data_IF_632600570640
#
_entry.id   IF_632600570640
#
_cell.length_a   1.000
_cell.length_b   1.000
_cell.length_c   1.000
_cell.angle_alpha   90.00
_cell.angle_beta   90.00
_cell.angle_gamma   90.00
#
_symmetry.space_group_name_H-M   'P 1'
#
loop_
_entity.id
_entity.type
_entity.pdbx_description
1 polymer ?
#
# COMPACT_ATOMS: atom_id res chain seq x y z
N UNK A 1 -1.76 4.96 9.80
CA UNK A 1 -1.48 2.86 10.59
C UNK A 1 -1.96 2.46 9.25
N UNK A 2 -1.46 1.42 8.92
CA UNK A 2 -2.31 0.71 7.74
C UNK A 2 -3.53 -0.68 8.42
N UNK A 3 -4.34 -0.35 7.35
CA UNK A 3 -5.41 -0.94 7.97
C UNK A 3 -5.96 -2.48 7.24
N UNK A 4 -5.87 -2.32 5.94
CA UNK A 4 -6.06 -3.18 4.78
C UNK A 4 -4.96 -3.25 3.78
N UNK A 5 -4.11 -4.11 3.13
CA UNK A 5 -3.24 -4.32 2.33
C UNK A 5 -4.23 -5.20 0.92
N UNK A 6 -4.09 -5.02 -0.09
CA UNK A 6 -4.78 -6.58 -1.67
C UNK A 6 -4.22 -5.67 -2.39
N UNK A 7 -4.35 -6.73 -3.49
CA UNK A 7 -3.71 -6.69 -4.47
C UNK A 7 -4.55 -6.08 -5.47
N UNK A 8 -3.83 -4.91 -6.71
CA UNK A 8 -4.24 -4.17 -7.55
C UNK A 8 -4.20 -4.81 -8.89
N UNK A 9 -2.79 -5.04 -8.89
CA UNK A 9 -2.04 -6.09 -10.11
C UNK A 9 -1.28 -7.00 -9.58
N UNK A 10 -0.50 -7.57 -10.95
CA UNK A 10 0.52 -8.50 -10.37
C UNK A 10 1.71 -7.48 -9.48
N UNK A 11 2.01 -6.60 -9.73
CA UNK A 11 2.99 -5.51 -9.04
C UNK A 11 2.23 -5.09 -7.93
N UNK A 12 1.10 -4.39 -8.16
CA UNK A 12 1.07 -2.92 -7.28
C UNK A 12 -0.34 -3.33 -6.16
N UNK A 13 -0.10 -3.06 -5.39
CA UNK A 13 -0.97 -2.99 -3.48
C UNK A 13 -2.14 -2.17 -3.79
N UNK A 14 -3.38 -1.85 -3.02
CA UNK A 14 -3.85 -1.05 -3.13
C UNK A 14 -3.47 -1.03 -1.41
N UNK A 15 -3.52 -0.05 -0.72
CA UNK A 15 -3.72 0.38 1.09
C UNK A 15 -4.29 0.84 1.31
N UNK A 16 -4.99 0.90 2.52
CA UNK A 16 -5.90 1.64 3.00
C UNK A 16 -5.02 2.39 4.79
N UNK A 17 -5.49 3.15 4.86
CA UNK A 17 -4.35 3.88 6.03
C UNK A 17 -5.73 4.14 6.95
N UNK A 18 -5.47 4.70 7.99
CA UNK A 18 -5.64 5.83 8.93
C UNK A 18 -4.68 6.79 9.24
N UNK A 19 -4.72 7.83 8.52
CA UNK A 19 -4.36 9.26 9.39
C UNK A 19 -5.32 10.03 9.96
N UNK A 20 -4.23 11.29 10.82
CA UNK A 20 -4.76 11.56 11.92
C UNK A 20 -5.83 13.16 11.03
N UNK A 21 -5.01 13.73 10.14
CA UNK A 21 -5.54 14.37 9.60
C UNK A 21 -6.03 14.44 8.48
N UNK A 22 -6.11 13.04 7.47
CA UNK A 22 -6.67 12.89 6.47
C UNK A 22 -8.10 12.08 6.98
N UNK A 23 -8.06 11.18 7.82
CA UNK A 23 -9.29 10.31 7.99
C UNK A 23 -8.87 8.99 7.58
N UNK A 24 -10.03 8.61 7.15
CA UNK A 24 -9.36 6.93 6.15
C UNK A 24 -8.82 7.21 4.66
N UNK A 25 -7.99 7.01 4.08
CA UNK A 25 -7.52 7.27 2.99
C UNK A 25 -6.98 5.94 2.14
N UNK A 26 -7.17 5.44 0.84
CA UNK A 26 -6.94 4.74 -0.07
C UNK A 26 -5.43 5.43 -0.54
N UNK A 27 -4.24 4.29 -1.20
CA UNK A 27 -3.63 4.80 -2.07
C UNK A 27 -3.22 3.74 -3.07
N UNK A 28 -2.46 3.61 -3.99
CA UNK A 28 -1.97 2.74 -4.80
C UNK A 28 0.01 2.58 -4.30
N UNK A 29 0.01 1.69 -4.29
CA UNK A 29 1.70 1.72 -3.62
C UNK A 29 1.82 0.82 -5.01
N UNK A 30 2.12 1.14 -6.49
CA UNK A 30 2.57 1.05 -7.44
C UNK A 30 4.21 0.12 -8.00
N UNK A 31 4.34 -1.02 -8.06
CA UNK A 31 5.28 -2.09 -8.15
C UNK A 31 5.84 -2.63 -6.60
N UNK A 32 4.79 -2.35 -5.60
CA UNK A 32 5.10 -2.98 -4.31
C UNK A 32 5.32 -4.27 -3.69
N UNK A 33 5.16 -5.00 -5.23
CA UNK A 33 5.63 -6.33 -5.08
C UNK A 33 6.93 -7.05 -5.95
N UNK A 34 7.35 -5.68 -6.58
CA UNK A 34 8.25 -5.99 -7.28
C UNK A 34 9.69 -6.17 -6.57
N UNK A 35 10.87 -7.00 -6.68
CA UNK A 35 12.09 -7.46 -5.99
C UNK A 35 12.81 -6.50 -5.38
N UNK A 36 13.01 -5.73 -6.41
CA UNK A 36 13.75 -3.90 -5.87
C UNK A 36 13.02 -3.47 -5.17
N UNK A 37 11.73 -3.52 -4.90
CA UNK A 37 10.67 -2.23 -4.31
C UNK A 37 11.06 -1.90 -3.14
N UNK A 38 11.06 -0.36 -2.81
CA UNK A 38 11.44 0.14 -1.70
C UNK A 38 10.43 -0.23 -0.21
N UNK A 39 9.16 -0.76 -0.81
CA UNK A 39 7.72 -1.33 -0.20
C UNK A 39 7.94 -2.58 0.65
N UNK A 40 9.10 -3.49 -0.41
CA UNK A 40 8.91 -5.02 -0.05
C UNK A 40 9.61 -5.54 1.78
N UNK A 41 8.80 -5.59 2.35
CA UNK A 41 9.09 -6.00 3.91
C UNK A 41 8.34 -5.04 4.84
N UNK A 42 8.10 -4.21 3.56
CA UNK A 42 7.46 -2.58 4.61
C UNK A 42 5.71 -2.62 4.63
N UNK A 43 5.06 -3.17 3.46
CA UNK A 43 4.13 -3.32 3.41
C UNK A 43 3.45 -4.68 2.60
#
# INVERSE_FOLDING_TARGET
>A
MVLRVFPLTETSLVVHWLSPEAGRIGTVAKGARRAKSPFRGKL
#
